data_IF_633761128313
#
_entry.id   IF_633761128313
#
_cell.length_a   1.000
_cell.length_b   1.000
_cell.length_c   1.000
_cell.angle_alpha   90.00
_cell.angle_beta   90.00
_cell.angle_gamma   90.00
#
_symmetry.space_group_name_H-M   'P 1'
#
loop_
_entity.id
_entity.type
_entity.pdbx_description
1 polymer ?
#
# COMPACT_ATOMS: atom_id res chain seq x y z
N UNK A 1 -12.45 3.76 37.46
CA UNK A 1 -13.70 3.36 38.71
C UNK A 1 -15.01 2.67 38.26
N UNK A 2 -15.92 3.08 37.03
CA UNK A 2 -16.93 2.98 36.61
C UNK A 2 -16.58 1.24 35.19
N UNK A 3 -15.88 0.82 35.07
CA UNK A 3 -15.95 0.23 33.89
C UNK A 3 -16.03 -0.84 33.84
N UNK A 4 -16.23 -1.85 35.32
CA UNK A 4 -17.36 -2.92 35.35
C UNK A 4 -18.71 -2.98 35.19
N UNK A 5 -19.37 -1.77 35.60
CA UNK A 5 -20.81 -1.08 35.51
C UNK A 5 -20.72 -0.79 33.46
N UNK A 6 -19.78 -0.10 33.51
CA UNK A 6 -19.78 -0.28 31.85
C UNK A 6 -20.14 -1.55 30.76
N UNK A 7 -19.16 -2.64 31.46
CA UNK A 7 -19.50 -3.64 30.59
C UNK A 7 -20.42 -4.57 31.13
N UNK A 8 -21.40 -4.33 32.35
CA UNK A 8 -22.57 -5.15 32.45
C UNK A 8 -23.63 -3.93 31.09
N UNK A 9 -23.49 -2.77 31.04
CA UNK A 9 -24.60 -2.53 30.15
C UNK A 9 -24.30 -2.73 29.04
N UNK A 10 -22.70 -2.58 28.12
CA UNK A 10 -22.58 -3.31 27.16
C UNK A 10 -23.03 -4.95 26.57
N UNK A 11 -22.80 -5.64 27.76
CA UNK A 11 -23.16 -7.10 27.79
C UNK A 11 -24.46 -7.10 27.08
N UNK A 12 -25.40 -6.25 28.10
CA UNK A 12 -26.84 -6.30 27.70
C UNK A 12 -27.36 -6.02 26.22
N UNK A 13 -26.65 -5.62 25.53
CA UNK A 13 -26.75 -5.27 23.69
C UNK A 13 -25.80 -5.44 22.41
N UNK A 14 -24.77 -6.42 23.33
CA UNK A 14 -23.75 -6.97 22.52
C UNK A 14 -22.45 -5.57 22.10
N UNK A 15 -22.25 -4.32 22.56
CA UNK A 15 -21.55 -3.88 21.56
C UNK A 15 -20.55 -4.34 22.74
N UNK A 16 -19.26 -3.75 21.07
CA UNK A 16 -17.90 -3.91 21.53
C UNK A 16 -17.28 -2.97 22.14
N UNK A 17 -15.70 -2.77 22.98
CA UNK A 17 -15.46 -1.81 23.42
C UNK A 17 -14.14 -2.00 22.31
N UNK A 18 -14.34 -0.02 21.53
CA UNK A 18 -13.48 0.23 21.26
C UNK A 18 -12.33 1.23 22.68
N UNK A 19 -11.37 0.81 22.68
CA UNK A 19 -10.63 1.22 23.97
C UNK A 19 -9.66 2.86 23.42
N UNK A 20 -10.33 3.77 23.86
CA UNK A 20 -10.02 4.90 23.08
C UNK A 20 -8.14 4.95 23.25
N UNK A 21 -7.45 5.56 22.62
CA UNK A 21 -6.31 6.06 22.51
C UNK A 21 -6.18 7.75 23.08
N UNK A 22 -6.58 8.24 23.93
CA UNK A 22 -6.95 9.79 24.46
C UNK A 22 -5.02 10.25 24.60
N UNK A 23 -4.08 9.44 25.23
CA UNK A 23 -2.67 9.99 24.82
C UNK A 23 -1.86 9.35 23.41
N UNK A 24 -2.40 9.00 22.69
CA UNK A 24 -1.73 8.89 21.47
C UNK A 24 -0.99 10.18 20.79
N UNK A 25 -0.08 10.06 20.37
CA UNK A 25 0.70 11.21 19.29
C UNK A 25 0.45 11.71 18.66
N UNK A 26 0.23 13.01 18.53
CA UNK A 26 -0.23 14.32 17.94
C UNK A 26 0.93 14.97 16.65
N UNK A 27 2.07 14.46 17.42
CA UNK A 27 3.38 15.10 16.37
C UNK A 27 4.30 13.37 16.33
N UNK A 28 5.62 13.69 15.53
CA UNK A 28 6.61 12.64 15.39
C UNK A 28 7.47 12.67 16.73
N UNK A 29 7.71 13.52 16.91
CA UNK A 29 8.42 14.01 18.55
C UNK A 29 8.28 13.19 20.00
N UNK A 30 6.57 12.94 19.49
CA UNK A 30 5.66 12.45 20.79
C UNK A 30 5.67 10.86 20.80
N UNK A 31 6.12 10.50 19.70
CA UNK A 31 6.13 9.10 19.22
C UNK A 31 6.63 7.83 20.15
N UNK A 32 6.00 7.09 20.91
CA UNK A 32 6.72 6.28 21.92
C UNK A 32 7.17 6.89 23.14
N UNK A 33 6.37 7.62 23.20
CA UNK A 33 6.40 8.70 24.85
C UNK A 33 6.18 7.79 26.16
N UNK A 34 6.31 7.77 27.06
CA UNK A 34 5.70 7.17 28.52
C UNK A 34 4.59 7.21 28.45
N UNK A 35 3.81 8.37 28.08
CA UNK A 35 2.26 9.00 28.22
C UNK A 35 0.96 7.83 27.54
N UNK A 36 1.85 7.68 26.47
CA UNK A 36 0.94 6.82 25.25
C UNK A 36 1.10 5.65 25.68
N UNK A 37 2.55 4.91 26.39
CA UNK A 37 2.61 3.36 26.20
C UNK A 37 1.78 3.17 28.20
N UNK A 38 2.19 4.27 28.36
CA UNK A 38 1.34 3.98 29.63
C UNK A 38 -0.34 3.91 29.71
N UNK A 39 -0.78 4.47 28.73
CA UNK A 39 -2.17 4.69 28.10
C UNK A 39 -2.49 2.69 27.71
N UNK A 40 -1.59 2.45 26.95
CA UNK A 40 -1.92 1.01 26.09
C UNK A 40 -1.54 0.04 27.00
N UNK A 41 -0.84 0.24 28.37
CA UNK A 41 -0.56 -0.75 29.51
C UNK A 41 -2.08 -1.20 30.13
N UNK A 42 -2.34 0.07 30.44
CA UNK A 42 -4.03 0.03 31.22
C UNK A 42 -5.33 -0.26 29.97
N UNK A 43 -4.93 0.11 28.92
CA UNK A 43 -5.45 -0.63 28.20
C UNK A 43 -6.43 -2.35 27.77
N UNK A 44 -4.56 -2.57 28.20
CA UNK A 44 -4.41 -3.95 28.26
C UNK A 44 -4.85 -4.37 29.67
N UNK A 45 -5.21 -4.19 30.76
CA UNK A 45 -5.81 -4.59 32.03
C UNK A 45 -6.83 -4.24 31.73
N UNK A 46 -7.51 -3.26 31.26
CA UNK A 46 -9.04 -2.64 31.06
C UNK A 46 -9.75 -4.20 30.02
N UNK A 47 -8.84 -4.45 29.12
CA UNK A 47 -9.49 -5.28 28.42
C UNK A 47 -9.77 -6.81 28.78
N UNK A 48 -8.59 -7.52 29.98
CA UNK A 48 -8.91 -8.41 30.70
C UNK A 48 -9.97 -8.23 31.56
N UNK A 49 -10.14 -6.94 31.86
CA UNK A 49 -11.27 -6.83 32.62
C UNK A 49 -12.66 -7.17 31.93
N UNK A 50 -12.62 -6.54 30.70
CA UNK A 50 -13.86 -6.51 29.67
C UNK A 50 -14.62 -8.03 28.94
N UNK A 51 -13.24 -8.96 29.01
CA UNK A 51 -13.11 -10.21 28.80
C UNK A 51 -13.80 -11.08 29.79
N UNK A 52 -13.77 -10.85 31.43
CA UNK A 52 -14.25 -11.49 32.55
C UNK A 52 -15.90 -11.23 32.31
N UNK A 53 -16.24 -10.38 31.84
CA UNK A 53 -17.70 -9.85 31.26
C UNK A 53 -18.12 -10.54 30.13
N UNK A 54 -17.61 -11.40 29.54
CA UNK A 54 -17.59 -11.66 28.21
C UNK A 54 -18.16 -10.51 27.27
N UNK A 55 -17.51 -9.08 27.26
CA UNK A 55 -17.54 -8.30 26.34
C UNK A 55 -16.34 -7.95 25.37
N UNK A 56 -17.00 -8.21 24.46
CA UNK A 56 -15.89 -8.00 22.93
C UNK A 56 -15.08 -6.32 23.03
N UNK A 57 -13.71 -6.49 22.57
CA UNK A 57 -12.47 -5.53 22.72
C UNK A 57 -12.30 -5.36 21.46
N UNK A 58 -11.25 -4.12 21.20
CA UNK A 58 -10.68 -3.88 20.42
C UNK A 58 -9.85 -2.45 21.14
N UNK A 59 -8.46 -2.43 20.82
CA UNK A 59 -7.71 -1.59 21.26
C UNK A 59 -7.56 -0.11 19.86
N UNK A 60 -7.41 1.08 20.43
CA UNK A 60 -6.85 1.82 19.51
C UNK A 60 -5.91 2.34 19.60
N UNK A 61 -5.31 2.80 18.65
CA UNK A 61 -3.58 3.14 18.75
C UNK A 61 -3.47 4.31 17.51
N UNK A 62 -1.59 4.63 17.48
CA UNK A 62 -1.26 5.64 17.47
C UNK A 62 -1.60 6.29 16.05
N UNK A 63 -1.78 7.76 16.31
CA UNK A 63 -1.84 8.71 14.88
C UNK A 63 -0.72 9.32 14.33
N UNK A 64 0.88 9.82 14.96
CA UNK A 64 2.03 10.29 14.29
C UNK A 64 3.24 9.34 14.71
N UNK A 65 3.27 8.54 13.91
CA UNK A 65 4.96 7.78 14.09
C UNK A 65 5.44 7.17 13.14
N UNK A 66 6.90 8.35 13.21
CA UNK A 66 8.17 7.89 12.43
C UNK A 66 8.12 6.09 11.57
N UNK A 67 8.78 5.57 10.51
CA UNK A 67 8.36 4.12 10.08
C UNK A 67 9.20 3.72 11.38
N UNK A 68 10.42 3.76 11.71
CA UNK A 68 11.71 3.18 12.36
C UNK A 68 10.90 2.56 13.89
N UNK A 69 9.86 2.85 14.08
CA UNK A 69 8.77 3.32 15.43
C UNK A 69 7.56 2.29 15.46
N UNK A 70 7.37 2.40 14.53
CA UNK A 70 6.39 1.70 14.19
C UNK A 70 5.83 0.03 14.57
N UNK A 71 7.29 -0.74 14.70
CA UNK A 71 6.80 -2.16 14.87
C UNK A 71 7.03 -2.45 16.29
N UNK A 72 7.28 -1.32 17.07
CA UNK A 72 7.64 -1.25 18.83
C UNK A 72 5.83 -0.92 19.04
N UNK A 73 5.05 -0.49 18.74
CA UNK A 73 3.79 -0.11 18.89
C UNK A 73 3.10 -1.66 18.67
N UNK A 74 3.36 -1.68 17.34
CA UNK A 74 2.19 -3.72 17.05
C UNK A 74 3.11 -4.57 18.29
N UNK A 75 4.57 -4.44 18.02
CA UNK A 75 4.83 -5.45 19.49
C UNK A 75 3.99 -5.40 20.65
N UNK A 76 4.22 -4.01 21.50
CA UNK A 76 3.86 -4.01 22.78
C UNK A 76 2.12 -3.97 22.85
N UNK A 77 1.53 -3.67 21.79
CA UNK A 77 0.23 -3.64 21.74
C UNK A 77 -0.32 -5.53 22.08
N UNK A 78 0.21 -5.79 21.12
CA UNK A 78 -0.21 -7.74 20.83
C UNK A 78 0.56 -8.19 22.42
N UNK A 79 1.69 -7.64 23.58
CA UNK A 79 2.17 -8.55 24.74
C UNK A 79 1.22 -7.79 25.36
N UNK A 80 0.62 -6.88 25.90
CA UNK A 80 -0.05 -5.88 26.57
C UNK A 80 -1.52 -6.25 26.88
N UNK A 81 -2.04 -5.86 25.60
CA UNK A 81 -3.13 -6.20 24.96
C UNK A 81 -3.67 -7.50 24.93
N UNK A 82 -3.28 -8.73 25.22
CA UNK A 82 -3.44 -10.24 24.87
C UNK A 82 -3.59 -10.83 23.37
N UNK A 83 -3.22 -10.10 22.58
CA UNK A 83 -3.53 -10.17 21.33
C UNK A 83 -4.95 -9.62 20.59
N UNK A 84 -5.25 -9.07 21.74
CA UNK A 84 -6.74 -8.20 20.85
C UNK A 84 -6.88 -7.45 19.50
N UNK A 85 -7.70 -7.09 19.29
CA UNK A 85 -7.67 -6.62 17.93
C UNK A 85 -7.43 -5.02 17.68
N UNK A 86 -5.99 -4.69 17.22
CA UNK A 86 -5.61 -2.93 16.90
C UNK A 86 -6.38 -2.50 16.01
N UNK A 87 -6.94 -1.70 16.44
CA UNK A 87 -7.12 -0.34 15.43
C UNK A 87 -6.49 1.05 15.32
N UNK A 88 -5.94 1.64 13.89
CA UNK A 88 -5.09 2.52 14.51
C UNK A 88 -5.25 3.56 13.24
N UNK A 89 -5.07 4.82 13.64
CA UNK A 89 -5.20 6.12 13.04
C UNK A 89 -3.83 6.48 12.26
N UNK A 90 -3.80 5.67 10.74
CA UNK A 90 -2.71 5.46 10.29
C UNK A 90 -1.89 4.60 10.18
N UNK A 91 -0.41 4.74 10.78
CA UNK A 91 0.02 6.03 11.50
C UNK A 91 0.50 7.60 10.58
N UNK A 92 0.56 8.46 10.91
CA UNK A 92 1.43 8.85 9.88
C UNK A 92 2.83 9.43 10.11
N UNK A 93 3.53 9.14 8.83
CA UNK A 93 4.92 8.83 9.33
C UNK A 93 6.45 10.08 8.79
N UNK A 94 5.38 11.40 8.89
CA UNK A 94 5.83 12.62 8.70
C UNK A 94 4.42 13.76 9.19
N UNK A 95 4.97 14.73 9.52
CA UNK A 95 4.65 16.30 9.99
C UNK A 95 4.28 16.91 8.88
N UNK A 96 5.14 16.78 7.94
CA UNK A 96 5.78 17.57 7.08
C UNK A 96 4.56 18.24 5.81
N UNK A 97 3.75 17.60 5.50
CA UNK A 97 2.98 17.48 4.38
C UNK A 97 1.23 17.64 4.58
N UNK A 98 0.65 18.83 5.12
CA UNK A 98 -0.76 18.71 5.61
C UNK A 98 -1.43 18.74 3.87
N UNK A 99 -2.35 18.45 4.03
CA UNK A 99 -2.60 18.23 2.57
C UNK A 99 -2.94 16.62 1.76
N UNK A 100 -1.59 16.08 1.91
CA UNK A 100 -1.37 14.67 1.78
C UNK A 100 -1.66 14.09 2.86
N UNK A 101 -2.14 13.90 3.87
CA UNK A 101 -2.02 13.13 5.24
C UNK A 101 -2.28 11.46 5.28
N UNK A 102 -3.82 11.62 4.28
CA UNK A 102 -4.34 10.45 3.91
C UNK A 102 -2.79 9.35 3.01
N UNK A 103 -1.83 10.18 2.37
CA UNK A 103 -0.22 9.45 1.83
C UNK A 103 0.41 9.43 2.76
N UNK A 104 0.97 9.97 3.64
CA UNK A 104 1.88 10.11 5.05
C UNK A 104 1.23 8.56 5.47
N UNK A 105 0.33 8.92 6.20
CA UNK A 105 -0.45 7.61 6.84
C UNK A 105 -0.50 6.62 6.23
N UNK A 106 -1.02 6.20 4.90
CA UNK A 106 -1.05 5.35 4.17
C UNK A 106 0.09 4.44 4.29
N UNK A 107 1.37 5.18 4.10
CA UNK A 107 2.31 4.49 4.45
C UNK A 107 2.66 3.65 5.84
N UNK A 108 2.49 4.33 7.09
CA UNK A 108 2.31 3.61 8.26
C UNK A 108 1.01 2.53 7.99
N UNK A 109 0.13 2.74 7.58
CA UNK A 109 -1.01 1.82 7.75
C UNK A 109 -0.82 0.67 7.22
N UNK A 110 -0.34 0.87 6.11
CA UNK A 110 0.29 -0.38 5.40
C UNK A 110 1.22 -1.13 6.35
N UNK A 111 2.32 -0.18 7.00
CA UNK A 111 3.27 -1.68 7.62
C UNK A 111 2.74 -1.94 9.07
N UNK A 112 2.08 -0.82 9.68
CA UNK A 112 1.78 -1.96 10.83
C UNK A 112 0.35 -2.48 10.66
N UNK A 113 -0.59 -2.69 9.61
CA UNK A 113 -1.33 -3.87 9.24
C UNK A 113 -0.42 -4.57 8.67
N UNK A 114 0.51 -4.68 8.02
CA UNK A 114 1.08 -6.38 7.89
C UNK A 114 1.40 -6.25 9.17
N UNK A 115 2.46 -5.63 10.28
CA UNK A 115 2.58 -6.34 11.39
C UNK A 115 1.64 -6.70 12.08
N UNK A 116 0.65 -6.96 11.84
CA UNK A 116 -0.70 -7.51 12.63
C UNK A 116 -2.05 -6.54 12.76
N UNK A 117 -1.89 -5.27 12.63
CA UNK A 117 -3.28 -4.40 13.25
C UNK A 117 -4.36 -4.98 12.31
N UNK A 118 -5.88 -4.74 12.78
CA UNK A 118 -6.30 -5.35 12.58
C UNK A 118 -7.84 -4.51 11.67
N UNK A 119 -7.36 -3.40 12.26
CA UNK A 119 -8.32 -2.17 11.03
C UNK A 119 -7.43 -0.67 11.13
N UNK A 120 -8.17 -0.25 9.88
CA UNK A 120 -7.10 1.06 9.93
C UNK A 120 -8.33 1.81 9.77
N UNK A 121 -7.79 3.18 10.59
CA UNK A 121 -8.66 4.22 10.65
C UNK A 121 -8.00 4.97 9.28
N UNK A 122 -9.44 5.45 8.37
CA UNK A 122 -8.34 6.47 6.88
C UNK A 122 -8.33 7.64 7.76
N UNK A 123 -7.32 8.20 7.04
CA UNK A 123 -6.63 9.83 7.05
C UNK A 123 -6.94 10.53 5.79
N UNK A 124 -7.88 11.58 5.62
CA UNK A 124 -8.58 12.27 4.52
C UNK A 124 -7.27 13.52 3.80
N UNK A 125 -7.08 13.49 2.75
CA UNK A 125 -6.09 14.55 2.36
C UNK A 125 -6.47 15.69 3.67
N UNK A 126 -7.73 16.25 3.35
CA UNK A 126 -7.82 17.65 4.30
C UNK A 126 -7.78 17.53 5.92
N UNK A 127 -6.80 16.46 6.37
CA UNK A 127 -6.66 16.04 7.82
C UNK A 127 -5.69 17.25 7.99
N UNK A 128 -6.00 17.71 9.34
CA UNK A 128 -5.09 19.22 9.94
C UNK A 128 -5.55 20.50 9.15
N UNK A 129 -6.44 19.99 8.27
CA UNK A 129 -6.56 21.28 7.21
C UNK A 129 -8.31 21.80 7.73
N UNK A 130 -9.16 20.90 7.84
CA UNK A 130 -10.34 20.96 7.58
C UNK A 130 -11.56 20.25 7.33
N UNK A 131 -12.61 19.90 7.46
CA UNK A 131 -13.74 19.08 7.47
C UNK A 131 -13.52 18.66 5.85
N UNK A 132 -13.51 17.36 5.84
CA UNK A 132 -13.21 16.95 4.07
C UNK A 132 -14.66 16.88 3.40
N UNK A 133 -14.80 16.97 2.20
CA UNK A 133 -15.98 17.04 1.20
C UNK A 133 -15.83 15.45 0.52
N UNK A 134 -16.75 15.52 -0.38
CA UNK A 134 -16.68 14.39 -0.46
C UNK A 134 -16.12 13.24 -1.32
N UNK A 135 -15.33 14.06 -2.03
CA UNK A 135 -13.99 13.76 -2.93
C UNK A 135 -12.39 13.36 -2.03
N UNK A 136 -12.75 13.96 -1.06
CA UNK A 136 -11.34 13.71 -0.05
C UNK A 136 -12.05 12.53 1.13
N UNK A 137 -13.29 12.27 0.82
CA UNK A 137 -13.58 11.16 1.24
C UNK A 137 -13.36 9.92 0.70
N UNK A 138 -14.00 9.92 -0.44
CA UNK A 138 -13.33 8.84 -1.63
C UNK A 138 -11.61 8.71 -1.54
N UNK A 139 -11.11 9.29 -1.82
CA UNK A 139 -9.58 9.39 -1.51
C UNK A 139 -8.87 9.08 -0.61
N UNK A 140 -9.48 9.32 0.89
CA UNK A 140 -9.09 8.86 2.11
C UNK A 140 -9.63 7.01 1.74
N UNK A 141 -10.74 6.79 1.37
CA UNK A 141 -11.25 5.37 1.79
C UNK A 141 -10.65 4.76 0.87
N UNK A 142 -10.19 5.03 -0.73
CA UNK A 142 -9.34 4.53 -1.58
C UNK A 142 -7.91 4.50 -1.36
N UNK A 143 -7.17 5.21 -0.79
CA UNK A 143 -6.00 5.19 -0.09
C UNK A 143 -5.49 4.23 0.83
N UNK A 144 -6.48 3.74 2.23
CA UNK A 144 -6.64 2.55 2.66
C UNK A 144 -6.95 1.59 2.25
N UNK A 145 -7.97 1.36 1.27
CA UNK A 145 -8.19 0.04 0.57
C UNK A 145 -6.69 -0.41 0.08
N UNK A 146 -6.39 0.77 -0.76
CA UNK A 146 -5.25 0.00 -0.97
C UNK A 146 -3.64 0.01 0.41
N UNK A 147 -3.81 0.67 1.24
CA UNK A 147 -2.77 0.49 2.16
C UNK A 147 -3.31 -0.93 2.82
N UNK A 148 -4.24 -1.44 3.41
CA UNK A 148 -5.03 -2.65 3.69
C UNK A 148 -4.96 -3.88 2.66
N UNK A 149 -5.04 -3.59 1.91
CA UNK A 149 -4.39 -4.77 0.67
C UNK A 149 -3.14 -5.21 0.45
N UNK A 150 -2.34 -4.31 0.70
CA UNK A 150 -0.97 -3.58 0.50
C UNK A 150 -0.39 -4.96 1.91
N UNK A 151 -0.96 -4.59 2.62
CA UNK A 151 -1.01 -5.18 3.73
C UNK A 151 -1.13 -7.07 3.81
N UNK A 152 -2.39 -7.12 3.35
CA UNK A 152 -2.07 -8.41 3.05
C UNK A 152 -1.73 -9.14 1.94
N UNK A 153 -1.41 -8.56 1.20
CA UNK A 153 -0.57 -9.08 0.19
C UNK A 153 1.01 -9.64 0.88
N UNK A 154 1.66 -8.94 1.89
CA UNK A 154 2.93 -8.94 2.33
C UNK A 154 2.44 -9.92 3.67
N UNK A 155 1.75 -9.73 4.03
CA UNK A 155 1.06 -11.09 5.37
C UNK A 155 0.70 -12.04 4.32
N UNK A 156 0.57 -12.42 3.46
CA UNK A 156 0.78 -13.55 2.61
C UNK A 156 -1.06 -14.35 2.69
N UNK A 157 -1.89 -13.53 2.97
CA UNK A 157 -3.04 -14.06 3.06
C UNK A 157 -3.85 -14.28 2.23
N UNK A 158 -4.68 -15.82 2.36
CA UNK A 158 -4.91 -16.48 1.04
C UNK A 158 -6.24 -15.86 0.18
N UNK A 159 -5.88 -15.22 -1.11
CA UNK A 159 -6.17 -14.73 -2.01
C UNK A 159 -6.22 -13.77 -2.50
N UNK A 160 -5.45 -12.59 -1.35
CA UNK A 160 -5.26 -11.08 -1.81
C UNK A 160 -4.28 -11.37 -3.01
N UNK A 161 -3.13 -12.23 -3.09
CA UNK A 161 -2.58 -12.30 -4.71
C UNK A 161 -3.37 -12.69 -5.97
N UNK A 162 -4.35 -13.15 -5.62
CA UNK A 162 -5.41 -13.45 -6.95
C UNK A 162 -5.51 -12.17 -7.67
N UNK A 163 -6.30 -11.22 -7.10
CA UNK A 163 -6.94 -9.86 -7.49
C UNK A 163 -5.85 -9.10 -8.16
N UNK A 164 -4.38 -9.21 -7.74
CA UNK A 164 -2.95 -8.48 -8.13
C UNK A 164 -2.57 -9.08 -10.00
N UNK A 165 -2.85 -10.88 -9.80
CA UNK A 165 -2.31 -11.22 -10.64
C UNK A 165 -3.49 -11.16 -11.91
N UNK A 166 -4.85 -11.32 -11.45
CA UNK A 166 -6.05 -10.50 -12.53
C UNK A 166 -5.82 -9.79 -12.87
N UNK A 167 -5.46 -8.78 -12.70
CA UNK A 167 -5.28 -6.94 -12.81
C UNK A 167 -4.30 -7.76 -14.18
N UNK A 168 -2.87 -7.58 -13.53
CA UNK A 168 -1.76 -8.09 -14.21
C UNK A 168 -1.37 -8.47 -15.30
N UNK A 169 -2.50 -9.70 -15.49
CA UNK A 169 -2.55 -10.63 -16.34
C UNK A 169 -3.54 -9.68 -17.19
N UNK A 170 -4.80 -9.18 -17.48
CA UNK A 170 -5.32 -8.64 -17.81
C UNK A 170 -4.60 -7.14 -18.48
N UNK A 171 -3.53 -6.60 -17.72
CA UNK A 171 -2.87 -5.56 -18.17
C UNK A 171 -1.59 -5.81 -19.72
N UNK A 172 -1.23 -7.18 -19.15
CA UNK A 172 -0.03 -7.60 -20.18
C UNK A 172 -1.00 -8.32 -21.27
N UNK A 173 -1.78 -8.96 -21.06
CA UNK A 173 -2.77 -9.49 -22.75
C UNK A 173 -4.00 -7.93 -23.27
N UNK A 174 -3.74 -6.96 -23.00
CA UNK A 174 -4.09 -5.63 -23.36
C UNK A 174 -5.70 -5.50 -22.88
N UNK A 175 -6.36 -6.36 -22.13
CA UNK A 175 -7.40 -6.79 -21.92
C UNK A 175 -7.98 -5.14 -20.88
N UNK A 176 -8.02 -4.01 -22.07
CA UNK A 176 -8.46 -2.64 -20.78
C UNK A 176 -9.84 -2.45 -19.88
N UNK A 177 -10.40 -3.14 -20.18
CA UNK A 177 -11.64 -2.71 -19.82
C UNK A 177 -11.64 -3.87 -18.12
N UNK A 178 -11.08 -5.15 -18.80
CA UNK A 178 -11.46 -5.80 -17.62
C UNK A 178 -9.81 -5.12 -16.40
N UNK A 179 -8.89 -4.31 -16.98
CA UNK A 179 -8.23 -4.32 -16.19
C UNK A 179 -8.50 -2.40 -15.19
N UNK A 180 -9.81 -1.82 -15.61
CA UNK A 180 -10.10 -1.25 -15.37
C UNK A 180 -11.28 -1.59 -13.96
N UNK A 181 -12.34 -2.91 -14.66
CA UNK A 181 -12.97 -3.24 -13.78
C UNK A 181 -12.71 -4.09 -12.56
N UNK A 182 -11.56 -4.76 -12.54
CA UNK A 182 -10.33 -5.07 -11.60
C UNK A 182 -9.87 -3.88 -10.38
N UNK A 183 -9.72 -2.80 -10.93
CA UNK A 183 -9.20 -1.82 -10.35
C UNK A 183 -10.03 -1.27 -9.01
N UNK A 184 -8.95 -0.69 -8.17
CA UNK A 184 -10.12 -0.23 -6.88
C UNK A 184 -11.01 0.79 -6.95
N UNK A 185 -10.75 1.72 -7.86
CA UNK A 185 -11.58 2.47 -8.53
C UNK A 185 -11.81 2.78 -10.09
N UNK A 186 -12.72 2.06 -10.29
CA UNK A 186 -12.58 1.42 -12.36
C UNK A 186 -13.01 3.07 -12.73
N UNK A 187 -13.62 3.53 -12.52
CA UNK A 187 -14.14 4.68 -12.84
C UNK A 187 -13.05 6.08 -12.84
N UNK A 188 -12.15 6.34 -12.11
CA UNK A 188 -11.03 7.06 -12.45
C UNK A 188 -10.07 6.12 -13.43
N UNK A 189 -9.98 5.06 -12.81
CA UNK A 189 -8.67 4.30 -14.21
C UNK A 189 -9.09 4.69 -16.07
N UNK A 190 -10.67 4.70 -15.67
CA UNK A 190 -11.28 4.48 -17.36
C UNK A 190 -10.79 6.27 -17.60
N UNK A 191 -11.49 6.99 -16.77
CA UNK A 191 -11.00 7.84 -16.63
C UNK A 191 -10.01 9.00 -16.98
N UNK A 192 -8.65 8.24 -16.85
CA UNK A 192 -7.00 8.68 -16.62
C UNK A 192 -6.94 8.09 -18.35
N UNK A 193 -7.35 6.83 -18.47
CA UNK A 193 -6.78 6.63 -20.01
C UNK A 193 -7.49 7.21 -20.86
N UNK A 194 -8.84 7.60 -20.97
CA UNK A 194 -9.58 8.65 -22.13
C UNK A 194 -9.27 9.97 -22.28
N UNK A 195 -8.64 10.56 -20.55
CA UNK A 195 -8.05 11.81 -21.17
C UNK A 195 -7.15 11.65 -22.20
N UNK A 196 -6.40 11.04 -22.78
CA UNK A 196 -5.37 10.67 -23.77
C UNK A 196 -5.79 9.64 -24.98
N UNK A 197 -6.46 8.81 -24.44
CA UNK A 197 -6.97 7.88 -25.46
C UNK A 197 -8.56 7.54 -25.57
N UNK A 198 -9.27 8.25 -25.77
CA UNK A 198 -10.76 7.99 -25.72
C UNK A 198 -11.44 7.23 -26.69
N UNK A 199 -10.86 7.20 -27.92
CA UNK A 199 -11.84 6.32 -28.50
C UNK A 199 -11.81 4.90 -28.16
N UNK A 200 -12.96 4.04 -28.77
CA UNK A 200 -13.08 2.58 -28.17
C UNK A 200 -12.17 1.81 -28.51
N UNK A 201 -11.69 1.74 -29.84
CA UNK A 201 -10.84 1.23 -30.53
C UNK A 201 -9.21 1.07 -30.02
N UNK A 202 -9.22 2.49 -28.87
CA UNK A 202 -7.90 2.37 -27.66
C UNK A 202 -8.27 1.12 -26.84
N UNK A 203 -9.23 0.64 -26.30
CA UNK A 203 -9.76 -0.39 -25.22
C UNK A 203 -9.22 -1.59 -25.84
N UNK A 204 -8.78 -2.33 -27.21
CA UNK A 204 -8.40 -3.21 -27.88
C UNK A 204 -6.78 -2.84 -28.08
N UNK A 205 -5.96 -1.65 -27.97
CA UNK A 205 -5.12 -1.20 -28.34
C UNK A 205 -3.69 -1.86 -27.77
N UNK A 206 -2.42 -2.44 -28.15
CA UNK A 206 -1.29 -3.22 -27.69
C UNK A 206 -0.68 -2.43 -27.49
N UNK A 207 -1.11 -1.17 -26.62
CA UNK A 207 -0.44 0.24 -26.05
C UNK A 207 -1.15 1.54 -25.19
N UNK A 208 -0.32 1.71 -24.31
CA UNK A 208 -0.89 3.29 -23.77
C UNK A 208 -0.38 4.40 -24.58
N UNK A 209 -0.94 5.84 -24.84
CA UNK A 209 -0.19 6.96 -24.77
C UNK A 209 0.99 7.37 -24.00
N UNK A 210 1.63 6.81 -23.08
CA UNK A 210 3.03 6.58 -22.49
C UNK A 210 3.94 6.30 -23.16
N UNK A 211 3.87 5.17 -23.74
CA UNK A 211 4.95 4.43 -24.75
C UNK A 211 4.74 4.53 -25.97
N UNK A 212 3.47 4.62 -26.44
CA UNK A 212 3.17 4.56 -27.15
C UNK A 212 3.18 3.16 -28.37
N UNK A 213 2.84 3.28 -29.57
CA UNK A 213 2.49 1.86 -30.02
C UNK A 213 4.04 0.93 -30.64
N UNK A 214 4.96 1.99 -30.57
CA UNK A 214 6.13 1.52 -30.86
C UNK A 214 7.34 0.59 -29.71
N UNK A 215 7.39 1.49 -28.56
CA UNK A 215 8.05 1.37 -27.33
C UNK A 215 7.46 0.75 -26.11
N UNK A 216 6.44 -0.02 -26.64
CA UNK A 216 5.29 -0.46 -25.45
C UNK A 216 6.14 -1.94 -24.80
N UNK A 217 6.57 -2.14 -24.00
CA UNK A 217 7.12 -3.08 -23.44
C UNK A 217 6.78 -4.23 -23.36
N UNK A 218 5.61 -4.36 -23.09
CA UNK A 218 4.51 -5.64 -22.72
C UNK A 218 4.20 -5.91 -24.69
N UNK A 219 4.17 -5.15 -25.59
CA UNK A 219 3.89 -5.91 -26.82
C UNK A 219 5.08 -6.31 -27.54
N UNK A 220 6.44 -5.38 -27.43
CA UNK A 220 7.45 -6.09 -27.63
C UNK A 220 7.86 -7.46 -26.88
N UNK A 221 7.36 -7.75 -25.87
CA UNK A 221 7.56 -9.15 -25.32
C UNK A 221 6.70 -10.12 -25.83
N UNK A 222 5.18 -9.52 -25.98
CA UNK A 222 4.22 -10.35 -26.88
C UNK A 222 5.17 -10.86 -28.12
N UNK A 223 5.43 -10.02 -28.95
CA UNK A 223 6.18 -10.07 -30.29
C UNK A 223 7.18 -11.06 -30.32
N UNK A 224 7.88 -10.77 -29.16
CA UNK A 224 9.12 -11.76 -29.08
C UNK A 224 9.04 -13.24 -28.80
N UNK A 225 7.90 -13.30 -27.75
CA UNK A 225 7.07 -14.48 -27.98
C UNK A 225 6.40 -15.43 -28.66
N UNK A 226 6.12 -14.85 -30.15
CA UNK A 226 5.53 -15.24 -30.91
C UNK A 226 6.43 -15.30 -32.15
N UNK A 227 7.54 -15.03 -32.36
CA UNK A 227 8.70 -15.01 -32.93
C UNK A 227 8.87 -16.89 -33.09
N UNK A 228 9.24 -16.99 -34.28
CA UNK A 228 9.48 -18.31 -34.95
C UNK A 228 11.18 -18.71 -34.05
N UNK A 229 11.52 -20.36 -34.35
CA UNK A 229 12.69 -20.60 -34.04
C UNK A 229 14.14 -19.94 -34.76
N UNK A 230 13.65 -19.15 -36.50
CA UNK A 230 14.34 -19.03 -37.34
C UNK A 230 14.47 -17.71 -37.45
N UNK A 231 13.76 -17.04 -36.87
CA UNK A 231 13.71 -15.41 -36.52
C UNK A 231 14.35 -14.94 -35.33
N UNK A 232 14.32 -15.92 -34.14
CA UNK A 232 15.07 -15.72 -33.01
C UNK A 232 16.64 -16.14 -33.26
N UNK A 233 16.97 -17.42 -34.12
CA UNK A 233 18.38 -17.27 -34.51
C UNK A 233 18.62 -16.38 -35.68
N UNK A 234 17.92 -15.74 -36.09
CA UNK A 234 18.49 -14.60 -36.84
C UNK A 234 18.69 -13.13 -36.56
N UNK A 235 18.09 -13.48 -35.00
CA UNK A 235 18.25 -11.89 -34.36
C UNK A 235 18.94 -11.64 -32.96
N UNK A 236 19.67 -13.48 -32.81
CA UNK A 236 20.75 -13.88 -31.96
C UNK A 236 22.01 -13.50 -32.77
N UNK A 237 22.08 -13.99 -34.04
CA UNK A 237 23.23 -13.84 -35.05
C UNK A 237 23.52 -12.78 -35.46
N UNK A 238 22.64 -11.93 -35.09
CA UNK A 238 22.87 -10.23 -35.53
C UNK A 238 23.41 -9.75 -33.96
N UNK A 239 22.77 -9.94 -32.95
CA UNK A 239 23.37 -9.50 -31.62
C UNK A 239 24.75 -10.15 -31.33
N UNK A 240 25.13 -11.46 -31.50
CA UNK A 240 26.52 -12.07 -31.52
C UNK A 240 27.75 -11.05 -32.13
N UNK A 241 27.06 -11.09 -33.67
CA UNK A 241 27.67 -10.36 -34.31
C UNK A 241 28.10 -8.55 -33.80
N UNK A 242 27.06 -8.11 -33.48
CA UNK A 242 27.66 -6.67 -32.31
C UNK A 242 27.98 -7.33 -31.43
N UNK A 243 28.37 -8.50 -30.25
CA UNK A 243 28.69 -8.14 -29.07
C UNK A 243 30.33 -8.40 -30.12
N UNK A 244 30.70 -9.37 -30.61
CA UNK A 244 31.84 -9.48 -30.98
C UNK A 244 32.34 -8.41 -31.61
N UNK A 245 32.10 -7.54 -32.45
CA UNK A 245 32.63 -5.92 -32.69
C UNK A 245 32.46 -4.83 -31.40
N UNK A 246 31.64 -5.44 -30.18
CA UNK A 246 32.16 -4.31 -29.19
C UNK A 246 33.14 -5.04 -28.21
N UNK A 247 33.23 -6.65 -28.41
CA UNK A 247 34.75 -7.12 -27.89
C UNK A 247 35.46 -6.65 -28.65
N UNK A 248 35.88 -6.27 -29.89
CA UNK A 248 36.49 -6.17 -30.57
C UNK A 248 37.03 -4.64 -30.23
N UNK A 249 36.15 -3.52 -30.46
CA UNK A 249 36.28 -1.76 -29.85
C UNK A 249 36.67 -2.16 -28.26
N UNK A 250 36.48 -2.79 -27.50
CA UNK A 250 36.67 -2.95 -26.08
C UNK A 250 37.93 -3.53 -26.05
N UNK A 251 38.38 -4.16 -26.93
CA UNK A 251 39.84 -4.79 -26.90
C UNK A 251 40.89 -3.98 -27.60
N UNK A 252 40.56 -3.54 -28.65
CA UNK A 252 40.84 -1.89 -29.37
C UNK A 252 41.24 -0.98 -28.31
N UNK A 253 40.76 -0.63 -27.70
CA UNK A 253 40.62 0.84 -26.09
C UNK A 253 41.14 -0.13 -24.99
N UNK A 254 42.27 -0.72 -25.48
CA UNK A 254 42.98 -1.15 -23.99
C UNK A 254 42.24 -2.27 -22.68
N UNK A 255 41.14 -2.20 -23.02
CA UNK A 255 40.06 -3.33 -22.38
C UNK A 255 39.68 -2.03 -20.91
N UNK A 256 39.50 -0.96 -21.37
CA UNK A 256 39.15 -0.14 -20.32
C UNK A 256 38.01 -0.07 -20.22
N UNK A 257 37.12 0.28 -19.53
CA UNK A 257 36.06 0.39 -19.13
C UNK A 257 35.14 1.94 -19.38
N UNK A 258 36.22 2.89 -19.46
CA UNK A 258 35.67 4.08 -19.06
C UNK A 258 36.78 4.78 -20.18
N UNK A 259 36.11 4.77 -21.41
CA UNK A 259 37.19 5.90 -22.27
C UNK A 259 37.28 7.37 -22.24
N UNK A 260 38.52 8.20 -22.10
CA UNK A 260 38.48 9.52 -21.65
C UNK A 260 37.80 9.60 -23.31
N UNK A 261 37.03 10.85 -22.96
CA UNK A 261 36.62 11.89 -23.72
C UNK A 261 37.55 12.23 -24.81
N UNK A 262 37.69 12.08 -25.94
CA UNK A 262 38.46 13.05 -26.86
C UNK A 262 37.96 14.61 -26.67
N UNK A 263 39.31 15.23 -25.95
CA UNK A 263 38.96 16.75 -25.47
C UNK A 263 39.20 17.86 -26.88
#
# INVERSE_FOLDING_TARGET
>A
THFEDICKIMKQYDITFSLGDGLRPGCIADANDAAQFGELETLGELTKIAWKHDVQTFIEGPGHVPMQMIKENMDKQLEECGEAPFYTLGPLTTDIAPGYDHITSAIGAAQIGWYGCAMLCYVTPKEHLGLPNQDDVKEGIIAYKIAAHAADLAKGHPGAQIRDNALSKARFEFRWEDQFNLGLDPDTARKYHDETMPKQAAKTSHFCSMCGPKFCSMKITQEIKTMDEEELAKIDAVIQLQMDQKSAEFLANDSEIYLKNDS
#
